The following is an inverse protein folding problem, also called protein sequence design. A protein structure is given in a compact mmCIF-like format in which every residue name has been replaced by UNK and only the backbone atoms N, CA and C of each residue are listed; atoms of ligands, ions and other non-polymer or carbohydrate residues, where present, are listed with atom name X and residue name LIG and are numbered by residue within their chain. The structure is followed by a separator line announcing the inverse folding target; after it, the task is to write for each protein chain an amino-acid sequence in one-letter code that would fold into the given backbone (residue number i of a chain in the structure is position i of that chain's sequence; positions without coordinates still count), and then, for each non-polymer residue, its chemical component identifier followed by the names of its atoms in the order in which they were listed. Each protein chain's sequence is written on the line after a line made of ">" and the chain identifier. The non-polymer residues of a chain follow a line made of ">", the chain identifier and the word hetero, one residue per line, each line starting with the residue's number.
data_IF_315391165021
#
_entry.id   IF_315391165021
#
_cell.length_a   1.000
_cell.length_b   1.000
_cell.length_c   1.000
_cell.angle_alpha   90.00
_cell.angle_beta   90.00
_cell.angle_gamma   90.00
#
_symmetry.space_group_name_H-M   'P 1'
#
loop_
_entity.id
_entity.type
_entity.pdbx_description
1 polymer ?
#
# COMPACT_ATOMS: atom_id res chain seq x y z
N UNK A 1 17.35 12.31 -11.46
CA UNK A 1 15.79 12.92 -11.22
C UNK A 1 14.70 11.96 -10.91
N UNK A 2 14.59 10.51 -11.67
CA UNK A 2 13.27 9.63 -10.96
C UNK A 2 14.04 9.22 -9.44
N UNK A 3 14.56 9.14 -8.99
CA UNK A 3 15.81 8.91 -7.79
C UNK A 3 15.31 9.90 -6.93
N UNK A 4 15.66 11.77 -7.03
CA UNK A 4 14.96 12.49 -6.15
C UNK A 4 13.77 13.15 -6.54
N UNK A 5 12.92 12.54 -7.00
CA UNK A 5 11.14 12.53 -7.35
C UNK A 5 11.02 11.35 -5.78
N UNK A 6 11.23 10.48 -6.04
CA UNK A 6 11.17 9.93 -4.76
C UNK A 6 11.65 10.66 -3.64
N UNK A 7 12.63 10.89 -3.70
CA UNK A 7 13.03 11.27 -2.03
C UNK A 7 12.41 12.51 -1.45
N UNK A 8 11.08 13.69 -2.32
CA UNK A 8 10.53 14.52 -2.07
C UNK A 8 9.50 13.75 -0.55
N UNK A 9 9.00 12.45 -1.60
CA UNK A 9 8.05 11.81 -1.00
C UNK A 9 8.44 11.47 0.66
N UNK A 10 9.37 10.72 0.34
CA UNK A 10 10.44 9.75 1.87
C UNK A 10 10.51 11.06 2.79
N UNK A 11 11.17 12.38 2.50
CA UNK A 11 11.49 13.79 3.33
C UNK A 11 10.03 13.34 3.81
N UNK A 12 8.84 14.10 3.05
CA UNK A 12 7.46 14.45 3.53
C UNK A 12 7.15 13.23 4.10
N UNK A 13 7.02 12.04 4.72
CA UNK A 13 6.77 11.45 5.43
C UNK A 13 7.21 10.90 6.37
N UNK A 14 9.27 11.85 7.08
CA UNK A 14 10.10 11.44 7.77
C UNK A 14 9.52 13.00 8.03
N UNK A 15 9.30 13.87 7.73
CA UNK A 15 8.65 15.63 8.78
C UNK A 15 7.58 15.01 9.55
N UNK A 16 6.51 14.46 9.03
CA UNK A 16 5.26 14.41 9.33
C UNK A 16 5.33 12.71 10.45
N UNK A 17 5.77 11.94 10.31
CA UNK A 17 5.73 10.78 11.15
C UNK A 17 7.33 10.54 12.12
N UNK A 18 7.09 10.61 13.52
CA UNK A 18 8.23 10.36 14.38
C UNK A 18 8.83 9.10 13.98
N UNK A 19 10.27 9.26 14.13
CA UNK A 19 11.37 8.01 14.07
C UNK A 19 11.09 7.57 15.77
N UNK A 20 11.41 5.80 15.45
CA UNK A 20 11.60 5.60 16.95
C UNK A 20 12.82 6.29 17.81
N UNK A 21 13.52 7.45 16.93
CA UNK A 21 14.75 7.33 17.73
C UNK A 21 14.43 9.15 18.06
N UNK A 22 13.86 9.94 17.78
CA UNK A 22 13.01 11.20 17.99
C UNK A 22 12.25 11.33 19.09
N UNK A 23 11.79 12.53 19.91
CA UNK A 23 10.43 12.87 20.29
C UNK A 23 9.91 13.31 20.03
N UNK A 24 8.64 11.99 20.48
CA UNK A 24 7.30 12.32 20.02
C UNK A 24 6.99 13.60 20.17
N UNK A 25 5.87 14.24 18.74
CA UNK A 25 5.14 15.28 18.99
C UNK A 25 4.09 15.07 20.17
N UNK A 26 3.78 16.30 20.77
CA UNK A 26 2.71 16.56 22.18
C UNK A 26 1.78 16.22 21.87
N UNK A 27 1.11 15.14 22.81
CA UNK A 27 -0.02 14.45 22.14
C UNK A 27 -0.62 12.71 22.29
N UNK A 28 1.05 12.54 21.04
CA UNK A 28 1.05 11.73 20.25
C UNK A 28 1.60 10.36 21.27
N UNK A 29 1.18 9.06 20.55
CA UNK A 29 1.37 7.92 21.82
C UNK A 29 1.77 6.83 20.96
N UNK A 30 2.57 5.72 21.11
CA UNK A 30 2.75 4.62 20.47
C UNK A 30 1.76 3.79 20.83
N UNK A 31 0.59 3.07 19.83
CA UNK A 31 0.52 1.93 20.06
C UNK A 31 0.18 0.79 19.57
N UNK A 32 -0.06 -0.36 19.95
CA UNK A 32 0.57 -1.29 19.36
C UNK A 32 -0.65 -1.70 18.16
N UNK A 33 -0.54 -2.10 17.20
CA UNK A 33 -1.59 -1.88 15.94
C UNK A 33 -2.56 -3.15 16.42
N UNK A 34 -2.40 -4.35 16.88
CA UNK A 34 -3.33 -5.20 17.34
C UNK A 34 -4.32 -4.87 18.27
N UNK A 35 -4.06 -3.57 19.44
CA UNK A 35 -4.80 -3.26 20.39
C UNK A 35 -5.87 -2.17 19.53
N UNK A 36 -5.61 -1.42 18.49
CA UNK A 36 -6.46 -0.71 18.19
C UNK A 36 -7.40 -0.93 16.81
N UNK A 37 -6.81 -2.00 15.83
CA UNK A 37 -7.47 -2.16 15.22
C UNK A 37 -7.31 -4.19 15.13
N UNK A 38 -8.71 -4.17 14.14
CA UNK A 38 -8.49 -5.81 13.91
C UNK A 38 -8.03 -6.19 12.78
N UNK A 39 -7.63 -7.52 12.74
CA UNK A 39 -6.43 -8.09 11.30
C UNK A 39 -7.28 -9.33 10.93
N UNK A 40 -7.18 -9.98 9.97
CA UNK A 40 -7.50 -11.08 9.05
C UNK A 40 -6.40 -11.26 8.32
N UNK A 41 -6.02 -12.77 7.77
CA UNK A 41 -5.79 -13.34 6.02
C UNK A 41 -6.72 -13.63 5.74
N UNK A 42 -6.95 -13.60 3.76
CA UNK A 42 -7.57 -13.97 3.50
C UNK A 42 -7.12 -15.94 2.59
N UNK A 43 -7.89 -16.47 1.94
CA UNK A 43 -7.36 -17.88 1.85
C UNK A 43 -7.08 -17.85 0.04
N UNK A 44 -7.04 -18.82 -0.39
CA UNK A 44 -6.34 -19.34 -1.93
C UNK A 44 -7.67 -20.50 -1.94
N UNK A 45 -9.10 -20.47 -2.98
CA UNK A 45 -9.30 -21.79 -2.93
C UNK A 45 -8.40 -22.58 -3.79
N UNK A 46 -8.66 -24.28 -3.67
CA UNK A 46 -8.02 -24.83 -4.51
C UNK A 46 -7.70 -24.61 -5.81
N UNK A 47 -6.64 -24.35 -6.59
CA UNK A 47 -6.34 -24.22 -7.56
C UNK A 47 -6.46 -25.38 -8.56
N UNK A 48 -6.59 -26.56 -8.00
CA UNK A 48 -6.75 -27.66 -9.09
C UNK A 48 -8.40 -28.14 -9.50
N UNK A 49 -9.62 -27.09 -8.57
CA UNK A 49 -11.06 -27.08 -9.03
C UNK A 49 -11.19 -25.78 -9.60
N UNK A 50 -11.20 -25.69 -11.11
CA UNK A 50 -11.74 -24.83 -11.92
C UNK A 50 -12.99 -24.28 -11.43
N UNK A 51 -13.92 -24.76 -11.23
CA UNK A 51 -15.11 -24.17 -10.80
C UNK A 51 -15.13 -23.31 -9.59
N UNK A 52 -13.91 -23.22 -9.02
CA UNK A 52 -13.93 -21.96 -7.95
C UNK A 52 -13.28 -20.46 -8.85
N UNK A 53 -13.02 -20.58 -9.46
CA UNK A 53 -12.39 -19.46 -10.57
C UNK A 53 -13.49 -18.76 -11.46
N UNK A 54 -13.44 -17.90 -11.93
CA UNK A 54 -13.93 -16.95 -13.10
C UNK A 54 -15.04 -16.47 -12.62
N UNK A 55 -15.84 -16.51 -11.34
CA UNK A 55 -16.87 -16.03 -10.98
C UNK A 55 -16.98 -14.64 -10.47
N UNK A 56 -18.12 -14.05 -9.94
CA UNK A 56 -18.50 -12.43 -9.84
C UNK A 56 -17.98 -12.10 -8.63
N UNK A 57 -17.17 -12.78 -7.55
CA UNK A 57 -15.99 -11.93 -6.63
C UNK A 57 -14.99 -11.65 -6.84
N UNK A 58 -14.31 -10.51 -7.05
CA UNK A 58 -13.21 -10.05 -7.08
C UNK A 58 -11.79 -10.81 -6.00
N UNK A 59 -10.76 -11.56 -6.38
CA UNK A 59 -10.14 -12.10 -5.37
C UNK A 59 -8.90 -11.84 -5.75
N UNK A 60 -8.07 -10.87 -5.02
CA UNK A 60 -6.60 -9.42 -4.81
C UNK A 60 -6.15 -10.43 -4.57
N UNK A 61 -4.88 -10.97 -4.79
CA UNK A 61 -3.34 -11.52 -4.69
C UNK A 61 -2.58 -10.52 -4.22
N UNK A 62 -1.60 -10.94 -3.31
CA UNK A 62 -0.29 -9.66 -2.87
C UNK A 62 0.43 -9.16 -4.10
N UNK A 63 0.37 -9.69 -5.11
CA UNK A 63 1.32 -9.19 -6.90
C UNK A 63 0.35 -7.47 -6.88
N UNK A 64 -0.56 -7.23 -6.55
CA UNK A 64 -1.29 -6.07 -7.17
C UNK A 64 -1.70 -5.25 -6.44
N UNK A 65 -1.41 -5.15 -4.47
CA UNK A 65 -0.98 -4.47 -4.09
C UNK A 65 0.41 -3.47 -4.31
N UNK A 66 -0.01 -1.97 -4.76
CA UNK A 66 0.63 -1.25 -5.98
C UNK A 66 0.93 -0.24 -4.98
N UNK A 67 0.89 -0.11 -3.27
CA UNK A 67 0.68 1.01 -3.14
C UNK A 67 -0.45 2.25 -3.18
N UNK A 68 -1.56 1.94 -3.53
CA UNK A 68 -2.82 2.68 -4.55
C UNK A 68 -3.68 1.79 -3.49
N UNK A 69 -5.76 3.00 -4.53
CA UNK A 69 -6.31 2.12 -4.22
C UNK A 69 -6.66 0.83 -5.44
N UNK A 70 -7.20 -0.11 -4.52
CA UNK A 70 -7.38 -1.63 -5.49
C UNK A 70 -8.60 -1.32 -5.69
N UNK A 71 -9.30 -1.11 -6.88
CA UNK A 71 -10.58 -0.83 -8.18
C UNK A 71 -10.83 -2.25 -8.68
N UNK A 72 -9.96 -3.14 -8.98
CA UNK A 72 -10.28 -4.26 -10.14
C UNK A 72 -9.16 -5.05 -9.45
N UNK A 73 -9.67 -6.56 -9.66
CA UNK A 73 -8.62 -7.09 -9.62
C UNK A 73 -8.55 -8.63 -10.80
N UNK A 74 -7.52 -9.22 -11.06
CA UNK A 74 -7.06 -10.00 -12.35
C UNK A 74 -7.95 -11.20 -12.14
N UNK A 75 -8.40 -11.73 -11.30
CA UNK A 75 -9.24 -12.80 -10.85
C UNK A 75 -9.89 -12.67 -9.70
N UNK A 76 -10.64 -13.43 -10.22
CA UNK A 76 -12.58 -13.42 -9.69
C UNK A 76 -12.68 -15.04 -9.19
N UNK A 77 -12.87 -15.29 -7.74
CA UNK A 77 -13.50 -16.61 -7.66
C UNK A 77 -15.46 -16.82 -7.55
N UNK A 78 -15.55 -17.73 -7.47
CA UNK A 78 -16.86 -18.33 -7.53
C UNK A 78 -17.71 -18.10 -5.70
N UNK A 79 -18.96 -18.15 -5.79
CA UNK A 79 -19.47 -18.26 -4.41
C UNK A 79 -19.03 -19.65 -3.82
N UNK A 80 -19.08 -20.80 -4.69
CA UNK A 80 -18.39 -22.25 -4.19
C UNK A 80 -16.68 -21.99 -4.30
N UNK A 81 -16.39 -21.26 -4.65
CA UNK A 81 -14.56 -20.98 -3.99
C UNK A 81 -14.32 -20.11 -2.87
N UNK A 82 -15.69 -19.26 -2.64
CA UNK A 82 -15.25 -18.63 -1.52
C UNK A 82 -15.74 -19.46 -0.31
N UNK A 83 -16.97 -20.39 -0.32
CA UNK A 83 -17.48 -21.48 0.72
C UNK A 83 -16.59 -22.40 1.04
N UNK A 84 -16.20 -23.08 0.05
CA UNK A 84 -15.04 -24.32 0.37
C UNK A 84 -13.20 -23.50 0.43
N UNK A 85 -13.37 -22.47 0.69
CA UNK A 85 -12.02 -22.21 1.28
C UNK A 85 -11.86 -21.21 2.49
N UNK A 86 -10.95 -20.79 2.88
CA UNK A 86 -10.59 -19.95 3.90
C UNK A 86 -10.64 -18.26 3.53
N UNK A 87 -11.13 -17.96 2.10
CA UNK A 87 -11.01 -16.85 1.24
C UNK A 87 -12.43 -15.87 2.39
N UNK A 88 -12.21 -14.71 1.93
CA UNK A 88 -12.73 -13.75 3.00
C UNK A 88 -13.39 -12.51 2.20
N UNK A 89 -14.67 -12.27 1.87
CA UNK A 89 -14.23 -11.03 1.58
C UNK A 89 -14.35 -9.90 2.50
N UNK A 90 -13.63 -8.63 1.77
CA UNK A 90 -13.12 -7.41 2.97
C UNK A 90 -14.25 -6.20 2.06
N UNK A 91 -14.94 -5.26 3.03
CA UNK A 91 -15.71 -4.53 2.56
C UNK A 91 -14.63 -3.19 2.12
N UNK A 92 -15.32 -2.63 0.73
CA UNK A 92 -14.47 -1.10 0.65
C UNK A 92 -13.52 -0.08 1.93
N UNK A 93 -12.47 0.33 1.63
CA UNK A 93 -11.87 0.95 2.66
C UNK A 93 -10.59 -0.21 3.45
N UNK A 94 -11.07 -1.09 3.62
CA UNK A 94 -9.95 -2.05 3.72
C UNK A 94 -8.52 -1.91 4.08
N UNK A 95 -7.82 -1.78 4.56
CA UNK A 95 -6.55 -1.55 4.25
C UNK A 95 -5.74 -3.45 4.56
N UNK A 96 -5.19 -2.88 3.36
CA UNK A 96 -3.85 -4.41 2.86
C UNK A 96 -2.27 -4.09 2.84
N UNK A 97 -1.68 -5.59 3.53
CA UNK A 97 -0.62 -5.21 3.56
C UNK A 97 0.14 -6.51 3.11
N UNK A 98 0.83 -6.55 1.72
CA UNK A 98 1.75 -8.15 1.46
C UNK A 98 2.17 -8.71 2.33
N UNK A 99 2.29 -9.61 3.22
CA UNK A 99 3.04 -10.63 4.22
C UNK A 99 4.29 -11.38 3.91
N UNK A 100 4.26 -11.90 2.71
CA UNK A 100 5.69 -12.58 1.99
C UNK A 100 5.57 -12.55 0.51
N UNK A 101 6.96 -12.51 0.44
CA UNK A 101 7.50 -12.76 -0.87
C UNK A 101 8.51 -11.64 -1.93
N UNK A 102 8.28 -11.36 -3.20
CA UNK A 102 8.82 -9.82 -3.41
C UNK A 102 8.15 -9.14 -3.26
N UNK A 103 6.80 -8.92 -2.78
CA UNK A 103 5.36 -7.94 -2.74
C UNK A 103 5.70 -7.92 -0.84
N UNK A 104 6.23 -8.52 -0.19
CA UNK A 104 6.61 -8.07 1.39
C UNK A 104 6.34 -6.61 1.67
N UNK A 105 5.52 -6.39 2.62
CA UNK A 105 5.30 -4.94 2.83
C UNK A 105 4.82 -4.13 1.84
N UNK A 106 4.26 -4.30 0.75
CA UNK A 106 3.31 -3.74 -0.36
C UNK A 106 1.79 -3.38 0.56
N UNK A 107 1.23 -1.78 -0.04
CA UNK A 107 0.11 -2.02 0.34
C UNK A 107 -1.12 -1.80 -0.26
N UNK A 108 -2.32 -1.25 0.32
CA UNK A 108 -3.10 -1.07 -0.92
C UNK A 108 -4.66 -0.96 -0.22
N UNK A 109 -5.52 -0.04 -0.53
CA UNK A 109 -6.92 0.19 -0.09
C UNK A 109 -7.83 -0.52 -0.25
N UNK A 110 -8.85 -1.43 -0.17
CA UNK A 110 -9.63 -1.54 -1.24
C UNK A 110 -10.90 -0.57 -1.88
N UNK A 111 -10.96 -0.12 -3.03
CA UNK A 111 -11.37 0.87 -3.51
C UNK A 111 -12.88 -0.06 -4.19
N UNK A 112 -12.70 -1.78 -3.61
CA UNK A 112 -14.08 -2.52 -3.91
C UNK A 112 -14.28 -3.36 -3.19
N UNK A 113 -15.49 -4.31 -2.62
CA UNK A 113 -15.87 -5.34 -2.13
C UNK A 113 -15.09 -6.36 -2.55
N UNK A 114 -13.94 -7.07 -1.93
CA UNK A 114 -13.05 -8.30 -2.77
C UNK A 114 -12.81 -9.21 -1.68
N UNK A 115 -12.39 -10.51 -2.17
CA UNK A 115 -11.71 -11.17 -0.93
C UNK A 115 -10.07 -11.29 -1.29
N UNK A 116 -9.32 -11.87 -0.68
CA UNK A 116 -8.00 -11.81 -0.87
C UNK A 116 -7.26 -13.23 -0.65
N UNK A 117 -6.24 -13.34 -1.20
CA UNK A 117 -5.09 -14.73 -0.99
C UNK A 117 -4.98 -14.38 0.67
N UNK A 118 -4.12 -15.95 1.28
CA UNK A 118 -3.60 -16.21 2.49
C UNK A 118 -2.08 -15.01 2.64
N UNK A 119 -1.53 -14.34 1.43
CA UNK A 119 -0.46 -13.60 1.67
C UNK A 119 -0.90 -12.49 1.96
N UNK A 120 -1.65 -12.05 2.04
CA UNK A 120 -2.85 -10.45 2.15
C UNK A 120 -2.74 -10.34 3.77
N UNK A 121 -2.28 -9.72 4.79
CA UNK A 121 -3.70 -9.52 5.46
C UNK A 121 -4.44 -8.06 5.95
N UNK A 122 -5.63 -8.03 5.93
CA UNK A 122 -6.64 -7.17 5.94
C UNK A 122 -6.33 -6.55 7.42
N UNK A 123 -6.43 -4.85 7.54
CA UNK A 123 -6.62 -4.15 8.86
C UNK A 123 -7.63 -3.74 9.01
N UNK A 124 -8.98 -3.34 9.63
CA UNK A 124 -9.85 -3.06 9.83
C UNK A 124 -9.38 -1.73 10.86
N UNK A 125 -9.42 -0.81 10.31
CA UNK A 125 -9.77 0.42 11.05
C UNK A 125 -10.81 0.97 11.98
N UNK A 126 -10.55 1.50 13.16
CA UNK A 126 -11.73 1.96 13.62
C UNK A 126 -11.82 3.31 13.44
N UNK A 127 -13.16 3.77 14.07
CA UNK A 127 -13.69 4.87 13.91
C UNK A 127 -12.80 6.10 14.26
N UNK A 128 -12.03 6.13 14.77
CA UNK A 128 -11.01 6.93 15.32
C UNK A 128 -9.39 6.94 14.76
N UNK A 129 -9.71 6.38 13.72
CA UNK A 129 -8.65 5.73 13.03
C UNK A 129 -8.54 5.91 11.32
N UNK A 130 -8.07 7.01 11.00
CA UNK A 130 -8.05 6.86 8.86
C UNK A 130 -7.41 5.81 8.47
N UNK A 131 -7.68 4.83 8.04
CA UNK A 131 -7.12 4.04 6.99
C UNK A 131 -5.97 4.51 6.06
N UNK A 132 -6.84 5.67 5.65
CA UNK A 132 -5.16 6.37 4.88
C UNK A 132 -4.10 6.83 5.31
N UNK A 133 -4.53 7.11 6.85
CA UNK A 133 -3.56 7.65 8.14
C UNK A 133 -2.50 6.46 7.90
N UNK A 134 -3.38 5.81 8.53
CA UNK A 134 -2.24 3.99 8.97
C UNK A 134 -1.73 3.36 7.84
N UNK A 135 -2.39 3.88 6.60
CA UNK A 135 -1.40 3.51 5.25
C UNK A 135 -0.33 4.33 5.16
N UNK A 136 -0.36 5.79 5.04
CA UNK A 136 1.12 6.67 5.08
C UNK A 136 2.30 6.04 6.26
N UNK A 137 1.85 5.53 7.38
CA UNK A 137 2.70 5.56 8.27
C UNK A 137 3.29 4.29 7.84
N UNK A 138 2.33 3.15 7.96
CA UNK A 138 2.96 2.10 7.32
C UNK A 138 3.75 1.85 5.99
N UNK A 139 3.68 2.99 5.08
CA UNK A 139 4.18 2.90 3.97
C UNK A 139 6.03 3.37 4.66
N UNK A 140 5.85 4.99 5.31
CA UNK A 140 7.14 4.81 5.56
C UNK A 140 7.65 4.35 6.89
N UNK A 141 7.17 3.24 7.80
CA UNK A 141 7.49 2.27 8.38
C UNK A 141 7.80 0.86 7.25
N UNK A 142 8.10 0.81 5.94
CA UNK A 142 8.08 -0.95 5.55
C UNK A 142 9.61 -1.03 5.54
N UNK A 143 10.41 -0.67 5.57
CA UNK A 143 11.38 -0.80 5.16
C UNK A 143 12.23 -1.26 6.68
N UNK A 144 11.62 -0.61 7.98
CA UNK A 144 12.17 -0.61 9.21
C UNK A 144 11.43 -2.34 9.81
N UNK A 145 10.16 -2.30 9.07
CA UNK A 145 9.32 -3.61 9.45
C UNK A 145 10.04 -4.75 8.93
N UNK A 146 10.32 -4.85 7.82
CA UNK A 146 11.33 -5.75 6.37
C UNK A 146 12.30 -5.91 7.30
N UNK A 147 13.08 -5.10 7.68
CA UNK A 147 14.56 -5.40 8.25
C UNK A 147 14.12 -6.07 9.79
N UNK A 148 13.74 -5.76 10.53
CA UNK A 148 13.26 -6.43 12.13
C UNK A 148 12.30 -7.40 11.86
N UNK A 149 11.80 -7.89 10.81
CA UNK A 149 10.99 -9.48 10.47
C UNK A 149 11.74 -10.17 10.00
N UNK A 150 12.89 -9.87 9.91
CA UNK A 150 14.06 -10.44 8.69
C UNK A 150 15.13 -11.38 9.71
N UNK A 151 14.73 -12.41 9.39
CA UNK A 151 15.84 -13.95 10.72
C UNK A 151 16.22 -14.95 9.35
N UNK A 152 15.87 -15.06 8.70
CA UNK A 152 16.60 -15.70 7.22
C UNK A 152 16.66 -15.94 5.99
N UNK A 153 16.36 -16.50 4.97
CA UNK A 153 16.29 -15.99 3.57
C UNK A 153 15.71 -15.77 2.85
N UNK A 154 14.42 -15.61 3.16
CA UNK A 154 13.30 -14.61 2.44
C UNK A 154 12.37 -13.54 3.60
N UNK A 155 12.16 -12.31 3.17
CA UNK A 155 11.66 -11.25 4.01
C UNK A 155 9.71 -12.04 4.26
N UNK A 156 9.28 -12.45 5.31
CA UNK A 156 7.90 -12.83 5.80
C UNK A 156 7.84 -11.57 7.07
N UNK A 157 6.37 -10.91 7.03
CA UNK A 157 5.99 -10.33 7.85
C UNK A 157 4.59 -10.91 8.41
N UNK A 158 4.70 -11.93 9.48
CA UNK A 158 3.56 -12.54 9.85
C UNK A 158 2.28 -11.24 10.37
N UNK A 159 1.19 -12.13 9.97
CA UNK A 159 0.10 -11.42 10.77
C UNK A 159 0.46 -11.15 12.33
N UNK A 160 1.49 -12.34 13.04
CA UNK A 160 1.47 -11.52 14.52
C UNK A 160 2.47 -10.47 14.85
N UNK A 161 3.13 -10.29 13.20
CA UNK A 161 4.56 -9.25 13.49
C UNK A 161 3.68 -7.97 13.21
N UNK A 162 3.02 -8.27 12.49
CA UNK A 162 1.80 -6.99 12.19
C UNK A 162 0.91 -6.32 13.06
N UNK A 163 0.16 -7.16 14.29
CA UNK A 163 -0.33 -6.77 14.93
C UNK A 163 0.52 -6.17 15.85
N UNK A 164 1.68 -6.35 15.97
CA UNK A 164 2.89 -6.08 17.17
C UNK A 164 3.56 -4.92 16.79
N UNK A 165 3.40 -4.17 15.47
CA UNK A 165 3.97 -3.50 15.17
C UNK A 165 3.76 -2.33 16.04
N UNK A 166 4.48 -0.82 16.46
CA UNK A 166 3.99 0.42 16.82
C UNK A 166 3.49 1.24 15.92
N UNK A 167 2.37 1.77 16.17
CA UNK A 167 1.74 3.25 15.34
C UNK A 167 1.76 4.01 16.26
N UNK A 168 1.96 5.40 15.79
CA UNK A 168 2.17 6.73 16.39
C UNK A 168 0.74 7.55 15.95
N UNK A 169 -0.18 7.47 17.19
CA UNK A 169 -1.59 8.19 17.40
C UNK A 169 -1.52 9.56 17.99
N UNK A 170 -2.27 10.45 17.03
CA UNK A 170 -2.34 11.85 17.39
C UNK A 170 -3.47 11.57 18.22
N UNK A 171 -3.24 12.78 19.63
CA UNK A 171 -4.37 12.88 20.58
C UNK A 171 -5.55 11.82 20.86
N UNK A 172 -4.70 10.73 21.23
CA UNK A 172 -5.78 9.02 21.83
C UNK A 172 -7.07 9.73 22.71
N UNK A 173 -6.96 10.70 23.48
CA UNK A 173 -8.03 11.19 24.61
C UNK A 173 -8.91 12.36 23.95
N UNK A 174 -8.88 12.13 22.94
CA UNK A 174 -9.29 13.32 22.29
C UNK A 174 -9.84 13.10 20.44
N UNK A 175 -11.07 12.20 20.52
CA UNK A 175 -11.06 11.76 18.87
C UNK A 175 -10.60 12.95 17.79
N UNK A 176 -11.96 14.04 18.32
CA UNK A 176 -12.35 15.10 16.81
C UNK A 176 -10.57 15.72 16.31
N UNK A 177 -10.07 15.87 17.66
CA UNK A 177 -8.24 16.51 17.21
C UNK A 177 -7.72 15.63 16.67
N UNK A 178 -7.82 14.20 17.35
CA UNK A 178 -6.89 13.30 16.49
C UNK A 178 -7.33 13.23 15.15
N UNK A 179 -8.95 12.86 14.43
CA UNK A 179 -9.34 12.67 13.40
C UNK A 179 -8.40 14.01 12.65
N UNK A 180 -8.68 15.33 13.10
CA UNK A 180 -8.45 16.06 12.83
C UNK A 180 -7.02 16.75 12.27
N UNK A 181 -5.88 16.17 12.98
CA UNK A 181 -4.75 16.21 12.74
C UNK A 181 -4.30 14.90 12.07
N UNK A 182 -4.87 13.92 11.27
CA UNK A 182 -4.44 12.82 11.03
C UNK A 182 -5.17 13.34 9.53
N UNK A 183 -6.10 13.83 9.26
CA UNK A 183 -6.90 14.69 7.82
C UNK A 183 -5.89 15.58 7.54
N UNK A 184 -5.34 16.40 8.28
CA UNK A 184 -4.30 17.22 7.50
C UNK A 184 -3.01 16.56 7.65
N UNK A 185 -2.56 15.63 8.17
CA UNK A 185 -1.49 14.87 7.70
C UNK A 185 -1.31 14.29 6.34
N UNK A 186 -2.87 13.32 5.94
CA UNK A 186 -3.41 12.61 4.91
C UNK A 186 -3.29 13.99 3.68
N UNK A 187 -3.86 14.71 4.18
CA UNK A 187 -4.14 15.83 2.74
C UNK A 187 -3.03 16.89 2.53
N UNK A 188 -2.28 17.07 3.15
CA UNK A 188 -0.47 16.99 2.96
C UNK A 188 0.10 15.82 2.20
N UNK A 189 -0.04 14.68 2.61
CA UNK A 189 0.89 13.18 1.85
C UNK A 189 -0.09 13.17 0.93
N UNK A 190 -1.32 13.31 0.40
CA UNK A 190 -1.91 13.31 -0.71
C UNK A 190 -1.56 14.66 -1.90
N UNK A 191 -1.29 15.45 -1.27
CA UNK A 191 -1.02 16.81 -2.29
C UNK A 191 0.71 16.44 -3.01
N UNK A 192 1.74 16.00 -2.24
CA UNK A 192 3.05 15.97 -2.22
C UNK A 192 3.09 14.46 -3.27
N UNK A 193 1.73 13.60 -3.14
CA UNK A 193 1.46 12.51 -3.91
C UNK A 193 1.10 12.76 -5.38
N UNK A 194 0.39 14.02 -5.26
CA UNK A 194 -0.09 14.02 -6.52
C UNK A 194 1.09 15.09 -7.05
N UNK A 195 1.44 16.02 -6.62
CA UNK A 195 2.80 16.84 -7.56
C UNK A 195 3.41 15.19 -8.14
N UNK A 196 4.13 14.54 -7.29
CA UNK A 196 5.15 13.81 -7.38
C UNK A 196 4.57 13.11 -8.53
N UNK A 197 3.28 12.54 -8.65
CA UNK A 197 2.61 11.92 -9.61
C UNK A 197 2.87 12.43 -11.15
N UNK A 198 2.47 13.73 -10.82
CA UNK A 198 2.25 14.69 -12.47
C UNK A 198 3.97 15.11 -13.00
N UNK A 199 5.00 15.09 -11.87
CA UNK A 199 5.76 15.25 -12.05
C UNK A 199 6.36 13.60 -12.82
N UNK A 200 6.28 12.61 -12.37
CA UNK A 200 6.47 11.74 -13.34
C UNK A 200 6.42 11.42 -14.42
N UNK A 201 4.72 11.79 -14.79
CA UNK A 201 3.85 11.70 -16.13
C UNK A 201 4.53 12.65 -17.21
N UNK A 202 5.14 14.00 -16.64
CA UNK A 202 5.87 14.88 -17.30
C UNK A 202 7.81 14.28 -17.79
N UNK A 203 7.93 13.90 -17.27
CA UNK A 203 9.38 13.47 -17.26
C UNK A 203 9.47 11.99 -18.12
N UNK A 204 8.30 10.84 -17.92
CA UNK A 204 8.03 10.03 -19.21
C UNK A 204 7.30 10.50 -20.00
N UNK A 205 6.76 11.47 -20.50
CA UNK A 205 6.42 12.10 -21.67
C UNK A 205 7.41 12.72 -22.81
N UNK A 206 8.24 13.96 -21.93
CA UNK A 206 9.60 14.22 -22.13
C UNK A 206 10.59 13.39 -22.75
N UNK A 207 10.72 12.20 -21.72
CA UNK A 207 11.34 11.16 -22.54
C UNK A 207 11.15 10.29 -24.12
N UNK A 208 10.09 10.54 -23.70
CA UNK A 208 8.92 9.52 -24.99
C UNK A 208 9.35 10.34 -26.45
N UNK A 209 9.25 11.54 -25.94
CA UNK A 209 9.87 13.16 -26.96
C UNK A 209 10.93 12.59 -27.60
N UNK A 210 12.05 12.70 -26.77
CA UNK A 210 13.20 12.66 -26.96
C UNK A 210 13.65 11.44 -27.81
N UNK A 211 13.19 10.11 -27.35
CA UNK A 211 13.36 9.06 -28.18
C UNK A 211 12.99 8.91 -30.07
N UNK A 212 11.62 9.88 -29.89
CA UNK A 212 11.11 9.90 -30.92
C UNK A 212 11.94 10.73 -31.94
N UNK A 213 12.67 11.70 -31.61
CA UNK A 213 13.28 12.42 -31.92
C UNK A 213 14.50 11.77 -32.76
N UNK A 214 14.75 11.34 -31.84
CA UNK A 214 16.46 10.71 -32.13
C UNK A 214 16.14 9.79 -33.06
N UNK A 215 14.98 9.10 -33.14
CA UNK A 215 14.75 8.28 -34.47
C UNK A 215 14.41 8.89 -35.78
N UNK A 216 13.74 10.04 -35.36
CA UNK A 216 13.51 10.79 -36.24
C UNK A 216 14.70 11.47 -37.08
N UNK A 217 15.55 11.81 -36.31
CA UNK A 217 16.89 12.69 -37.27
C UNK A 217 17.65 11.37 -37.61
N UNK A 218 17.74 10.23 -37.24
CA UNK A 218 18.65 8.96 -37.70
C UNK A 218 17.83 8.64 -39.10
N UNK A 219 16.98 8.66 -39.09
CA UNK A 219 16.28 8.46 -40.02
C UNK A 219 15.64 8.89 -41.35
N UNK A 220 16.02 10.78 -41.22
CA UNK A 220 16.49 11.51 -42.04
C UNK A 220 18.05 11.86 -42.04
N UNK A 221 18.17 11.12 -41.44
CA UNK A 221 19.95 11.15 -41.69
C UNK A 221 20.25 9.58 -42.68
N UNK A 222 19.86 8.85 -42.38
CA UNK A 222 19.69 7.68 -43.49
C UNK A 222 19.15 8.04 -44.99
N UNK A 223 18.44 8.88 -45.45
CA UNK A 223 17.74 9.43 -46.24
C UNK A 223 18.78 10.61 -46.70
N UNK A 224 19.51 11.46 -46.39
CA UNK A 224 20.29 11.92 -46.83
C UNK A 224 19.29 13.18 -46.74
N UNK A 225 18.17 13.70 -45.93
CA UNK A 225 17.54 14.50 -45.65
C UNK A 225 17.97 15.44 -44.46
N UNK A 226 19.55 15.49 -43.98
CA UNK A 226 20.08 16.49 -42.94
C UNK A 226 21.03 17.01 -43.60
#
# INVERSE_FOLDING_TARGET
>A
MQQDINRLMESALAEVFPSQEQPMPEGWQWKRLGDECKTTSGGTPRRSTSDYFGGSIPWVKSGELNDGIITSSEETITEQGLENSNAKIFPEGTLLMAMYGATVGKLGILGIKAATNQAICAIFTPEHILNKFLFWYLRFARNLIIVQSFGGAQPNISQVVIKNLFVPLPYLHDHDRSLAEQRRIVAYLESIQQEVQEAQKLIEADLHAIEQLEQSILAAAFRGEL
#
